data_IF_413004015256
#
_entry.id   IF_413004015256
#
_cell.length_a   1.000
_cell.length_b   1.000
_cell.length_c   1.000
_cell.angle_alpha   90.00
_cell.angle_beta   90.00
_cell.angle_gamma   90.00
#
_symmetry.space_group_name_H-M   'P 1'
#
loop_
_entity.id
_entity.type
_entity.pdbx_description
1 polymer ?
#
# COMPACT_ATOMS: atom_id res chain seq x y z
N UNK A 1 27.62 13.30 -25.02
CA UNK A 1 26.55 13.96 -24.49
C UNK A 1 25.85 12.41 -24.24
N UNK A 2 24.90 11.82 -23.29
CA UNK A 2 23.74 11.83 -22.53
C UNK A 2 22.81 11.96 -22.51
N UNK A 3 21.68 12.12 -23.44
CA UNK A 3 20.48 12.64 -22.98
C UNK A 3 20.59 12.05 -22.10
N UNK A 4 19.87 12.20 -20.64
CA UNK A 4 19.58 11.36 -19.71
C UNK A 4 18.05 12.09 -20.14
N UNK A 5 17.40 11.38 -20.63
CA UNK A 5 15.63 11.12 -20.78
C UNK A 5 15.30 10.45 -19.75
N UNK A 6 14.75 10.97 -18.51
CA UNK A 6 14.09 11.24 -17.71
C UNK A 6 12.94 9.86 -18.46
N UNK A 7 12.76 8.82 -17.49
CA UNK A 7 12.30 7.69 -17.85
C UNK A 7 10.48 7.70 -17.98
N UNK A 8 10.21 7.45 -19.14
CA UNK A 8 9.09 8.26 -19.97
C UNK A 8 7.92 7.29 -19.47
N UNK A 9 8.04 6.53 -18.60
CA UNK A 9 7.13 5.69 -17.83
C UNK A 9 6.13 6.04 -16.71
N UNK A 10 4.95 5.49 -16.85
CA UNK A 10 4.03 5.91 -15.45
C UNK A 10 4.72 5.28 -14.49
N UNK A 11 4.63 6.31 -13.27
CA UNK A 11 4.50 6.32 -11.65
C UNK A 11 3.47 5.40 -11.19
N UNK A 12 3.37 3.88 -10.73
CA UNK A 12 2.80 3.49 -10.26
C UNK A 12 2.79 2.86 -8.91
N UNK A 13 2.31 3.56 -7.36
CA UNK A 13 2.69 3.69 -6.23
C UNK A 13 1.75 3.13 -5.30
N UNK A 14 2.48 1.43 -4.97
CA UNK A 14 1.31 0.62 -4.08
C UNK A 14 1.23 1.08 -2.72
N UNK A 15 0.35 1.75 -2.07
CA UNK A 15 0.28 2.71 -0.57
C UNK A 15 -0.24 1.30 0.38
N UNK A 16 1.01 1.17 0.93
CA UNK A 16 -0.02 0.08 2.82
C UNK A 16 -0.84 0.97 3.30
N UNK A 17 -1.96 0.81 3.54
CA UNK A 17 -3.17 1.57 4.35
C UNK A 17 -3.90 1.12 5.28
N UNK A 18 -3.59 1.01 6.39
CA UNK A 18 -4.44 0.54 7.58
C UNK A 18 -5.54 1.40 8.78
N UNK A 19 -5.73 2.82 8.06
CA UNK A 19 -6.53 3.64 8.79
C UNK A 19 -5.35 4.47 9.42
N UNK A 20 -4.50 4.05 10.20
CA UNK A 20 -3.41 4.69 11.19
C UNK A 20 -2.68 5.96 10.38
N UNK A 21 -2.28 6.72 11.79
CA UNK A 21 -1.88 8.62 11.36
C UNK A 21 -0.54 7.89 10.13
N UNK A 22 0.59 6.83 10.61
CA UNK A 22 1.68 6.90 9.69
C UNK A 22 1.43 6.82 8.00
N UNK A 23 0.11 5.80 7.62
CA UNK A 23 -0.63 5.02 6.91
C UNK A 23 -0.99 6.24 6.17
N UNK A 24 -1.93 7.29 6.76
CA UNK A 24 -2.38 8.62 6.37
C UNK A 24 -1.21 9.29 5.93
N UNK A 25 0.13 9.30 6.37
CA UNK A 25 0.86 10.11 6.43
C UNK A 25 1.76 9.52 4.95
N UNK A 26 2.00 7.95 4.96
CA UNK A 26 2.41 7.84 3.32
C UNK A 26 1.62 8.27 2.62
N UNK A 27 0.17 7.84 2.05
CA UNK A 27 -0.99 8.41 1.16
C UNK A 27 -0.66 9.87 1.09
N UNK A 28 -0.86 10.81 1.87
CA UNK A 28 0.24 12.06 1.53
C UNK A 28 0.79 12.35 0.72
N UNK A 29 2.42 10.85 1.37
CA UNK A 29 3.39 11.10 0.57
C UNK A 29 3.18 10.77 -0.78
N UNK A 30 2.59 10.09 -1.17
CA UNK A 30 2.56 9.62 -2.66
C UNK A 30 1.85 10.15 -3.32
N UNK A 31 0.87 10.96 -2.65
CA UNK A 31 0.23 12.09 -3.48
C UNK A 31 1.10 12.85 -4.32
N UNK A 32 2.11 13.79 -2.80
CA UNK A 32 3.17 14.59 -3.60
C UNK A 32 4.43 13.91 -4.58
N UNK A 33 4.11 12.76 -4.36
CA UNK A 33 5.02 12.04 -5.71
C UNK A 33 5.00 11.70 -6.87
N UNK A 34 3.32 12.10 -6.71
CA UNK A 34 2.43 12.04 -8.08
C UNK A 34 2.23 12.52 -8.63
N UNK A 35 2.80 13.89 -8.12
CA UNK A 35 2.65 15.51 -8.66
C UNK A 35 3.65 15.98 -9.73
N UNK A 36 2.89 16.46 -11.17
CA UNK A 36 3.67 16.45 -12.38
C UNK A 36 3.79 15.33 -12.96
N UNK A 37 3.33 14.14 -12.37
CA UNK A 37 3.86 12.66 -12.93
C UNK A 37 2.43 11.84 -13.51
N UNK A 38 2.12 11.05 -14.58
CA UNK A 38 1.29 10.12 -15.28
C UNK A 38 1.54 9.21 -14.23
N UNK A 39 0.63 7.90 -14.20
CA UNK A 39 0.72 6.61 -13.19
C UNK A 39 -0.98 6.74 -12.49
N UNK A 40 -0.42 6.07 -11.41
CA UNK A 40 -1.64 5.53 -10.42
C UNK A 40 -1.49 5.43 -8.85
N UNK A 41 -2.05 5.26 -8.18
CA UNK A 41 -1.74 4.90 -6.86
C UNK A 41 -2.72 3.90 -6.39
N UNK A 42 -2.40 2.84 -6.14
CA UNK A 42 -3.27 1.66 -5.58
C UNK A 42 -2.81 1.46 -3.68
N UNK A 43 -3.84 1.69 -3.45
CA UNK A 43 -4.10 1.64 -2.06
C UNK A 43 -4.61 0.56 -1.20
N UNK A 44 -3.53 -0.38 -0.62
CA UNK A 44 -3.69 -1.64 -0.47
C UNK A 44 -4.05 -1.63 0.96
N UNK A 45 -4.79 -2.26 1.54
CA UNK A 45 -5.45 -3.04 2.41
C UNK A 45 -5.05 -4.34 2.56
N UNK A 46 -4.27 -4.86 3.89
CA UNK A 46 -3.94 -6.26 4.14
C UNK A 46 -4.83 -6.69 5.29
N UNK A 47 -5.71 -7.37 5.21
CA UNK A 47 -5.92 -7.91 6.66
C UNK A 47 -5.59 -8.68 7.01
N UNK A 48 -4.92 -9.02 7.95
CA UNK A 48 -3.70 -9.50 8.13
C UNK A 48 -4.23 -10.82 9.62
N UNK A 49 -4.08 -12.18 8.81
CA UNK A 49 -4.72 -13.44 9.36
C UNK A 49 -3.69 -13.99 10.25
N UNK A 50 -3.11 -14.08 11.91
CA UNK A 50 -2.50 -14.52 12.93
C UNK A 50 -3.12 -15.73 12.55
N UNK A 51 -2.28 -16.47 12.96
CA UNK A 51 -2.73 -18.15 12.76
C UNK A 51 -3.45 -18.94 12.96
N UNK A 52 -3.58 -20.02 12.45
CA UNK A 52 -4.75 -21.22 12.28
C UNK A 52 -5.33 -21.48 13.36
N UNK A 53 -6.45 -20.67 13.29
CA UNK A 53 -7.31 -21.12 14.65
C UNK A 53 -8.75 -21.99 13.45
N UNK A 54 -8.78 -23.13 13.64
CA UNK A 54 -9.89 -24.15 13.32
C UNK A 54 -11.26 -23.19 13.60
N UNK A 55 -11.43 -22.50 12.19
CA UNK A 55 -12.98 -21.74 12.94
C UNK A 55 -14.29 -22.29 12.35
N UNK A 56 -15.26 -22.72 12.97
CA UNK A 56 -16.52 -22.83 12.49
C UNK A 56 -16.90 -21.97 11.10
N UNK A 57 -17.83 -22.49 10.53
CA UNK A 57 -18.08 -21.98 9.16
C UNK A 57 -18.40 -20.36 9.29
N UNK A 58 -19.56 -20.82 10.41
CA UNK A 58 -20.27 -19.69 10.94
C UNK A 58 -19.24 -18.81 10.85
N UNK A 59 -18.06 -19.15 12.21
CA UNK A 59 -17.13 -17.73 12.62
C UNK A 59 -16.05 -17.28 11.67
N UNK A 60 -15.82 -18.34 10.23
CA UNK A 60 -15.28 -17.76 9.17
C UNK A 60 -16.52 -16.68 8.52
N UNK A 61 -17.45 -16.95 8.29
CA UNK A 61 -18.18 -16.15 7.99
C UNK A 61 -18.72 -14.34 8.43
N UNK A 62 -18.59 -14.88 9.73
CA UNK A 62 -18.53 -13.46 10.54
C UNK A 62 -17.28 -12.64 10.69
N UNK A 63 -16.50 -13.18 10.14
CA UNK A 63 -14.68 -12.61 10.50
C UNK A 63 -14.44 -11.83 8.80
N UNK A 64 -15.12 -12.47 7.78
CA UNK A 64 -15.61 -12.59 6.02
C UNK A 64 -16.21 -11.20 6.51
N UNK A 65 -17.25 -10.96 7.01
CA UNK A 65 -18.14 -9.63 7.11
C UNK A 65 -17.49 -8.56 7.76
N UNK A 66 -16.93 -9.10 8.60
CA UNK A 66 -15.74 -7.44 9.05
C UNK A 66 -15.21 -7.20 8.58
N UNK A 67 -14.35 -7.71 7.99
CA UNK A 67 -13.37 -7.45 7.14
C UNK A 67 -13.87 -6.31 5.93
N UNK A 68 -14.74 -7.01 5.13
CA UNK A 68 -15.55 -6.00 4.33
C UNK A 68 -15.97 -4.88 4.89
N UNK A 69 -16.60 -5.01 5.99
CA UNK A 69 -16.68 -3.90 6.84
C UNK A 69 -15.65 -2.65 6.96
N UNK A 70 -14.53 -3.33 7.45
CA UNK A 70 -13.25 -2.68 7.91
C UNK A 70 -12.99 -1.99 6.36
N UNK A 71 -12.68 -2.65 5.86
CA UNK A 71 -12.36 -2.92 4.16
C UNK A 71 -12.74 -0.98 3.67
N UNK A 72 -14.33 -1.13 4.24
CA UNK A 72 -14.99 -0.29 3.12
C UNK A 72 -14.82 1.18 3.72
N UNK A 73 -14.65 0.82 5.29
CA UNK A 73 -14.53 2.10 6.36
C UNK A 73 -13.03 2.46 5.56
N UNK A 74 -11.85 1.87 5.44
CA UNK A 74 -10.95 2.84 5.58
C UNK A 74 -10.60 2.85 3.87
N UNK A 75 -11.73 2.04 2.65
CA UNK A 75 -11.68 3.00 1.01
C UNK A 75 -12.60 4.25 1.35
N UNK A 76 -13.73 4.44 2.26
CA UNK A 76 -13.99 5.91 2.43
C UNK A 76 -12.82 7.28 2.81
N UNK A 77 -12.24 6.21 4.27
CA UNK A 77 -11.27 7.28 4.45
C UNK A 77 -9.94 8.11 3.45
N UNK A 78 -9.71 6.85 2.98
CA UNK A 78 -8.38 7.10 1.47
C UNK A 78 -9.20 7.62 0.51
N UNK A 79 -10.60 7.63 0.22
CA UNK A 79 -11.57 8.66 -0.87
C UNK A 79 -11.20 10.07 0.00
N UNK A 80 -11.68 10.40 1.25
CA UNK A 80 -11.94 11.45 1.65
C UNK A 80 -10.28 12.38 1.51
N UNK A 81 -9.43 11.25 1.63
CA UNK A 81 -8.00 11.66 1.58
C UNK A 81 -7.68 12.60 0.38
N UNK A 82 -7.72 11.32 -0.63
CA UNK A 82 -7.54 11.59 -1.98
C UNK A 82 -8.71 12.69 -2.83
N UNK A 83 -9.32 12.73 -2.25
CA UNK A 83 -10.51 13.76 -3.00
C UNK A 83 -10.10 15.21 -3.10
N UNK A 84 -10.11 15.48 -4.37
CA UNK A 84 -9.86 17.20 -4.89
C UNK A 84 -8.03 17.45 -5.29
N UNK A 85 -7.36 16.27 -5.38
CA UNK A 85 -6.45 15.80 -6.11
C UNK A 85 -6.94 14.97 -7.61
N UNK A 86 -5.87 15.40 -8.54
CA UNK A 86 -6.61 15.34 -9.84
C UNK A 86 -5.50 13.59 -10.32
N UNK A 87 -5.75 12.76 -9.67
CA UNK A 87 -5.32 11.33 -9.66
C UNK A 87 -5.74 10.35 -9.93
N UNK A 88 -5.21 9.51 -10.73
CA UNK A 88 -6.23 8.49 -10.79
C UNK A 88 -5.70 7.11 -9.74
N UNK A 89 -6.30 6.91 -8.99
CA UNK A 89 -6.55 5.40 -7.58
C UNK A 89 -7.25 4.62 -7.72
N UNK A 90 -7.02 3.58 -6.75
CA UNK A 90 -7.72 2.07 -6.49
C UNK A 90 -7.45 2.28 -5.26
N UNK A 91 -8.18 0.89 -4.76
CA UNK A 91 -8.48 0.17 -3.42
C UNK A 91 -8.35 -1.18 -3.71
N UNK A 92 -7.57 -1.65 -3.21
CA UNK A 92 -7.47 -3.06 -2.88
C UNK A 92 -7.47 -3.99 -1.45
N UNK A 93 -8.13 -4.51 -1.37
CA UNK A 93 -8.19 -5.62 0.08
C UNK A 93 -7.76 -6.83 -0.23
N UNK A 94 -6.61 -7.29 0.81
CA UNK A 94 -5.97 -8.77 0.44
C UNK A 94 -5.37 -9.70 1.85
N UNK A 95 -5.62 -10.56 1.93
CA UNK A 95 -5.24 -11.41 3.09
C UNK A 95 -3.74 -12.05 3.20
N UNK A 96 -3.05 -11.78 4.44
CA UNK A 96 -2.06 -12.58 4.77
C UNK A 96 -1.02 -11.76 4.95
N UNK A 97 0.17 -12.48 4.97
CA UNK A 97 1.12 -11.63 5.59
C UNK A 97 1.28 -9.92 5.17
N UNK A 98 1.31 -9.27 5.48
CA UNK A 98 1.49 -7.97 5.02
C UNK A 98 2.70 -7.48 4.00
N UNK A 99 3.64 -7.83 4.37
CA UNK A 99 5.11 -7.39 3.68
C UNK A 99 4.91 -8.32 2.32
N UNK A 100 4.19 -9.43 2.10
CA UNK A 100 4.13 -10.35 1.40
C UNK A 100 2.98 -10.23 0.57
N UNK A 101 2.13 -9.56 0.86
CA UNK A 101 0.78 -9.01 -0.02
C UNK A 101 0.89 -7.79 -0.54
N UNK A 102 1.81 -6.60 0.02
CA UNK A 102 2.39 -5.73 -0.67
C UNK A 102 2.85 -6.07 -1.93
N UNK A 103 4.07 -6.51 -2.13
CA UNK A 103 5.32 -7.51 -2.81
C UNK A 103 4.28 -7.67 -4.18
N UNK A 104 3.25 -8.69 -3.69
CA UNK A 104 2.70 -9.26 -4.87
C UNK A 104 1.67 -7.89 -5.57
N UNK A 105 0.99 -7.61 -4.89
CA UNK A 105 0.22 -6.71 -5.56
C UNK A 105 1.66 -5.46 -6.45
N UNK A 106 2.16 -5.27 -5.78
CA UNK A 106 3.73 -4.13 -6.33
C UNK A 106 3.80 -5.02 -7.95
N UNK A 107 4.63 -6.42 -7.58
CA UNK A 107 4.96 -7.10 -8.80
C UNK A 107 3.77 -7.45 -10.32
N UNK A 108 2.47 -7.51 -9.72
CA UNK A 108 1.31 -7.61 -10.43
C UNK A 108 1.01 -6.72 -11.25
N UNK A 109 0.98 -5.13 -10.51
CA UNK A 109 1.01 -4.24 -11.73
C UNK A 109 2.46 -3.80 -12.56
N UNK A 110 3.30 -4.13 -11.91
CA UNK A 110 4.79 -4.15 -12.60
C UNK A 110 4.18 -5.13 -14.01
N UNK A 111 3.66 -6.19 -14.01
CA UNK A 111 3.80 -7.24 -14.98
C UNK A 111 3.04 -6.60 -15.85
N UNK A 112 1.88 -5.52 -15.72
CA UNK A 112 0.70 -5.32 -16.40
C UNK A 112 1.46 -3.92 -17.34
N UNK A 113 2.44 -3.19 -16.41
CA UNK A 113 2.83 -2.52 -16.64
C UNK A 113 4.42 -2.51 -16.90
N UNK A 114 5.43 -2.73 -17.82
CA UNK A 114 6.75 -3.28 -17.92
C UNK A 114 7.71 -1.95 -18.12
N UNK A 115 6.76 -0.96 -18.45
CA UNK A 115 7.55 0.30 -18.88
C UNK A 115 7.23 1.30 -17.68
N UNK A 116 6.52 0.78 -17.18
CA UNK A 116 6.27 2.13 -15.65
C UNK A 116 7.49 1.60 -14.18
N UNK A 117 7.41 2.68 -13.68
CA UNK A 117 8.23 1.62 -12.31
C UNK A 117 7.18 1.86 -11.07
N UNK A 118 7.22 0.61 -10.74
CA UNK A 118 6.84 0.59 -9.71
C UNK A 118 7.70 0.96 -7.92
N UNK A 119 6.61 1.46 -7.01
CA UNK A 119 7.44 1.85 -5.94
C UNK A 119 6.23 1.52 -4.80
N UNK A 120 6.75 0.81 -3.82
CA UNK A 120 6.22 0.89 -2.36
C UNK A 120 5.98 2.16 -1.62
N UNK A 121 5.05 2.16 -0.64
CA UNK A 121 5.26 3.70 0.23
C UNK A 121 4.06 3.33 1.42
N UNK A 122 4.59 3.00 2.22
CA UNK A 122 4.38 2.80 3.72
C UNK A 122 4.68 3.45 4.97
N UNK A 123 4.20 3.98 5.96
CA UNK A 123 4.09 4.23 6.91
C UNK A 123 5.60 3.74 7.77
N UNK A 124 5.82 4.51 8.31
CA UNK A 124 6.76 3.90 10.08
C UNK A 124 5.82 3.33 10.65
N UNK A 125 5.63 2.36 11.82
CA UNK A 125 4.93 1.91 12.60
C UNK A 125 4.48 2.86 13.86
N UNK A 126 3.03 2.81 13.91
CA UNK A 126 2.58 3.14 14.91
C UNK A 126 2.69 3.03 16.39
N UNK A 127 3.43 1.63 16.75
CA UNK A 127 3.25 1.83 17.82
C UNK A 127 5.10 2.03 18.95
N UNK A 128 5.63 2.54 17.96
CA UNK A 128 7.21 2.99 18.45
C UNK A 128 7.09 4.47 18.99
N UNK A 129 7.51 4.49 20.79
CA UNK A 129 7.11 5.65 20.92
C UNK A 129 8.52 6.27 21.07
N UNK A 130 10.14 5.34 20.13
CA UNK A 130 11.28 5.67 19.54
C UNK A 130 11.01 5.45 17.90
N UNK A 131 11.52 6.17 17.23
CA UNK A 131 11.74 6.12 15.76
C UNK A 131 11.96 4.85 15.37
N UNK A 132 11.67 3.85 15.37
CA UNK A 132 12.05 2.51 15.09
C UNK A 132 10.96 2.09 13.73
N UNK A 133 11.26 1.97 12.69
CA UNK A 133 11.00 1.18 11.29
C UNK A 133 10.55 -0.03 11.66
N UNK A 134 9.30 0.32 11.73
CA UNK A 134 8.24 -1.28 11.65
C UNK A 134 8.39 -2.67 11.48
N UNK A 135 8.14 -3.63 11.72
CA UNK A 135 8.28 -5.34 11.17
C UNK A 135 8.02 -5.28 9.53
N UNK A 136 6.85 -4.84 9.38
CA UNK A 136 6.61 -4.42 8.05
C UNK A 136 7.77 -3.80 7.18
N UNK A 137 7.99 -2.59 7.59
CA UNK A 137 9.51 -1.82 6.56
C UNK A 137 10.16 -2.49 6.51
N UNK A 138 10.75 -3.38 7.38
CA UNK A 138 12.23 -4.22 7.60
C UNK A 138 11.97 -4.86 6.51
N UNK A 139 10.98 -5.94 6.70
CA UNK A 139 10.22 -7.15 5.91
C UNK A 139 10.45 -6.56 4.35
N UNK A 140 9.96 -5.87 4.07
CA UNK A 140 9.88 -5.39 2.47
C UNK A 140 11.23 -4.34 2.29
N UNK A 141 11.85 -3.81 2.94
CA UNK A 141 13.33 -3.14 2.69
C UNK A 141 14.57 -4.46 2.32
N UNK A 142 13.93 -6.03 2.70
CA UNK A 142 14.79 -6.83 2.53
C UNK A 142 14.26 -7.84 1.20
N UNK A 143 13.38 -7.36 1.19
CA UNK A 143 12.59 -8.71 0.20
C UNK A 143 11.60 -8.09 -0.79
N UNK A 144 11.75 -6.95 -0.79
CA UNK A 144 11.15 -6.07 -2.20
C UNK A 144 11.45 -6.02 -3.62
N UNK A 145 11.60 -6.72 -4.21
CA UNK A 145 11.79 -6.56 -5.82
C UNK A 145 11.78 -5.19 -6.75
N UNK A 146 10.84 -4.37 -5.68
CA UNK A 146 10.70 -2.86 -6.47
C UNK A 146 11.06 -1.41 -5.07
N UNK A 147 11.95 -0.20 -5.49
CA UNK A 147 12.14 0.66 -4.81
C UNK A 147 10.66 0.88 -3.64
N UNK A 148 11.47 1.07 -2.16
CA UNK A 148 10.48 1.48 -1.33
C UNK A 148 10.73 2.64 -0.41
N UNK A 149 9.26 3.62 -0.14
CA UNK A 149 9.54 4.73 0.58
C UNK A 149 8.82 4.33 1.47
N UNK A 150 9.56 4.70 2.68
CA UNK A 150 9.32 4.58 4.13
C UNK A 150 8.90 5.73 4.83
N UNK A 151 7.60 6.47 5.54
CA UNK A 151 7.21 7.76 5.70
C UNK A 151 7.36 7.53 7.41
N UNK A 152 8.47 8.66 7.84
CA UNK A 152 8.51 8.64 9.40
C UNK A 152 7.21 9.00 10.23
#
# INVERSE_FOLDING_TARGET
>A
MTTDTPPTGDLHLVVGYDGSPPASRALDSAVALMQGRTGRIEVVYVAHLSSTVMLSADAVAEMEADFDEIAEELRKQADEQLRGHDLAWGFERRRGIIAEELIAAATAIGADHPDGTVVIVVGSSSHAMHRMVGSVAVSLARHSPVPLVVVP
#
